data_IF_953688245237
#
_entry.id   IF_953688245237
#
_cell.length_a   1.000
_cell.length_b   1.000
_cell.length_c   1.000
_cell.angle_alpha   90.00
_cell.angle_beta   90.00
_cell.angle_gamma   90.00
#
_symmetry.space_group_name_H-M   'P 1'
#
loop_
_entity.id
_entity.type
_entity.pdbx_description
1 polymer ?
#
# COMPACT_ATOMS: atom_id res chain seq x y z
N UNK A 1 -13.81 1.08 -50.92
CA UNK A 1 -13.09 0.33 -50.11
C UNK A 1 -12.45 1.19 -49.25
N UNK A 2 -12.49 2.30 -49.19
CA UNK A 2 -12.16 3.35 -48.40
C UNK A 2 -13.06 3.59 -47.26
N UNK A 3 -14.53 3.46 -47.47
CA UNK A 3 -15.40 3.87 -46.29
C UNK A 3 -15.52 2.78 -45.52
N UNK A 4 -15.35 1.44 -45.72
CA UNK A 4 -15.50 0.21 -45.16
C UNK A 4 -14.51 0.61 -43.93
N UNK A 5 -13.06 0.77 -44.31
CA UNK A 5 -12.13 0.88 -43.48
C UNK A 5 -12.56 2.34 -42.80
N UNK A 6 -12.37 3.46 -42.76
CA UNK A 6 -13.10 4.10 -41.99
C UNK A 6 -14.12 4.07 -40.89
N UNK A 7 -15.16 3.29 -41.07
CA UNK A 7 -15.42 2.20 -40.26
C UNK A 7 -15.29 1.19 -39.31
N UNK A 8 -14.94 0.67 -40.02
CA UNK A 8 -13.92 -0.40 -38.93
C UNK A 8 -13.16 0.23 -37.94
N UNK A 9 -12.31 1.32 -38.39
CA UNK A 9 -11.54 1.61 -37.30
C UNK A 9 -12.06 2.56 -36.66
N UNK A 10 -13.36 3.30 -36.85
CA UNK A 10 -13.88 4.05 -35.92
C UNK A 10 -14.54 3.23 -34.77
N UNK A 11 -14.56 1.70 -35.46
CA UNK A 11 -15.59 0.91 -34.23
C UNK A 11 -14.79 0.28 -33.29
N UNK A 12 -13.13 0.07 -33.93
CA UNK A 12 -12.08 -0.63 -33.37
C UNK A 12 -11.37 0.66 -31.92
N UNK A 13 -11.69 1.56 -33.02
CA UNK A 13 -11.28 3.08 -31.12
C UNK A 13 -12.22 3.09 -30.71
N UNK A 14 -13.24 2.92 -31.08
CA UNK A 14 -14.29 3.10 -29.46
C UNK A 14 -14.11 1.63 -28.93
N UNK A 15 -14.14 0.67 -29.46
CA UNK A 15 -14.33 -0.71 -28.46
C UNK A 15 -12.71 -0.49 -27.14
N UNK A 16 -11.42 -0.38 -28.22
CA UNK A 16 -10.80 0.32 -27.42
C UNK A 16 -11.25 1.83 -25.73
N UNK A 17 -11.63 2.38 -26.17
CA UNK A 17 -11.83 3.64 -25.19
C UNK A 17 -12.52 2.37 -24.51
N UNK A 18 -14.06 2.13 -24.85
CA UNK A 18 -14.44 1.18 -23.63
C UNK A 18 -13.67 -0.23 -22.94
N UNK A 19 -12.77 -0.74 -23.59
CA UNK A 19 -11.98 -1.18 -22.77
C UNK A 19 -11.22 -0.42 -21.44
N UNK A 20 -10.87 0.46 -21.94
CA UNK A 20 -10.17 1.96 -20.93
C UNK A 20 -10.80 2.13 -19.71
N UNK A 21 -12.19 2.52 -20.41
CA UNK A 21 -12.87 2.64 -19.30
C UNK A 21 -13.35 1.73 -17.83
N UNK A 22 -13.59 0.38 -18.66
CA UNK A 22 -14.13 -0.82 -17.41
C UNK A 22 -13.08 -1.21 -16.72
N UNK A 23 -11.65 -1.00 -17.10
CA UNK A 23 -10.85 -1.58 -15.89
C UNK A 23 -10.31 -0.13 -14.91
N UNK A 24 -10.58 0.81 -15.82
CA UNK A 24 -10.28 2.23 -14.81
C UNK A 24 -11.47 2.44 -13.79
N UNK A 25 -12.95 1.78 -14.19
CA UNK A 25 -13.93 2.17 -13.28
C UNK A 25 -13.44 0.50 -12.04
N UNK A 26 -13.41 -0.50 -12.89
CA UNK A 26 -13.09 -1.77 -11.97
C UNK A 26 -11.73 -1.08 -10.71
N UNK A 27 -11.10 -0.61 -11.01
CA UNK A 27 -9.73 -0.45 -10.01
C UNK A 27 -10.03 0.66 -9.22
N UNK A 28 -10.82 2.01 -10.05
CA UNK A 28 -11.27 3.25 -9.14
C UNK A 28 -12.32 2.49 -7.81
N UNK A 29 -13.06 1.55 -8.21
CA UNK A 29 -13.93 0.80 -7.30
C UNK A 29 -13.09 -0.27 -6.28
N UNK A 30 -12.12 -0.64 -6.28
CA UNK A 30 -11.18 -0.92 -5.78
C UNK A 30 -11.02 -0.38 -4.87
N UNK A 31 -10.00 0.86 -4.99
CA UNK A 31 -9.64 1.89 -4.26
C UNK A 31 -11.16 2.69 -3.42
N UNK A 32 -12.00 2.78 -3.91
CA UNK A 32 -13.50 3.58 -2.74
C UNK A 32 -14.21 2.57 -2.05
N UNK A 33 -13.51 1.04 -2.10
CA UNK A 33 -14.05 0.00 -0.63
C UNK A 33 -12.90 0.66 0.13
N UNK A 34 -11.26 0.60 -0.94
CA UNK A 34 -10.18 0.55 0.31
C UNK A 34 -10.40 1.87 1.62
N UNK A 35 -10.31 3.15 0.89
CA UNK A 35 -10.76 4.10 1.19
C UNK A 35 -11.86 4.13 2.44
N UNK A 36 -13.22 3.80 2.32
CA UNK A 36 -13.68 3.42 3.02
C UNK A 36 -13.14 2.70 4.13
N UNK A 37 -12.64 1.24 3.82
CA UNK A 37 -12.75 0.74 4.90
C UNK A 37 -11.51 1.65 5.78
N UNK A 38 -10.36 2.30 5.31
CA UNK A 38 -9.65 3.53 5.82
C UNK A 38 -10.38 4.39 6.64
N UNK A 39 -10.98 5.26 6.23
CA UNK A 39 -12.18 6.20 6.92
C UNK A 39 -12.63 5.24 8.34
N UNK A 40 -12.80 4.02 8.42
CA UNK A 40 -13.92 3.56 9.33
C UNK A 40 -12.30 3.10 10.73
N UNK A 41 -11.64 2.37 10.00
CA UNK A 41 -10.80 1.92 10.94
C UNK A 41 -9.90 3.25 11.60
N UNK A 42 -9.90 4.63 10.99
CA UNK A 42 -9.72 5.29 11.27
C UNK A 42 -10.34 6.21 12.65
N UNK A 43 -11.54 6.08 12.23
CA UNK A 43 -12.41 7.02 12.91
C UNK A 43 -12.44 5.91 14.68
N UNK A 44 -12.02 4.90 14.68
CA UNK A 44 -12.20 3.71 15.63
C UNK A 44 -10.42 3.24 15.75
N UNK A 45 -9.54 4.33 15.48
CA UNK A 45 -8.30 4.13 16.01
C UNK A 45 -8.29 4.08 17.33
N UNK A 46 -7.53 2.87 18.03
CA UNK A 46 -7.33 2.86 19.42
C UNK A 46 -8.17 1.44 19.90
N UNK A 47 -9.39 0.78 19.38
CA UNK A 47 -10.36 -0.33 19.05
C UNK A 47 -10.04 -1.46 17.80
N UNK A 48 -10.80 -2.34 18.66
CA UNK A 48 -10.78 -3.34 17.41
C UNK A 48 -11.46 -2.65 16.05
N UNK A 49 -10.60 -3.14 14.72
CA UNK A 49 -11.27 -2.92 13.32
C UNK A 49 -12.48 -3.23 13.49
N UNK A 50 -13.51 -2.26 13.27
CA UNK A 50 -14.75 -2.74 12.98
C UNK A 50 -15.23 -3.47 12.15
N UNK A 51 -16.19 -4.28 12.25
CA UNK A 51 -16.77 -5.35 11.38
C UNK A 51 -17.11 -4.89 9.65
N UNK A 52 -17.97 -3.86 9.48
CA UNK A 52 -17.80 -3.48 8.34
C UNK A 52 -16.58 -2.75 7.77
N UNK A 53 -15.61 -2.57 8.43
CA UNK A 53 -14.19 -1.97 7.50
C UNK A 53 -13.71 -3.40 6.80
N UNK A 54 -13.75 -4.70 7.63
CA UNK A 54 -13.28 -5.66 7.42
C UNK A 54 -14.00 -6.20 6.13
N UNK A 55 -15.19 -5.64 5.77
CA UNK A 55 -16.20 -6.25 4.81
C UNK A 55 -15.31 -5.24 3.79
N UNK A 56 -15.44 -4.07 3.91
CA UNK A 56 -15.19 -2.94 2.91
C UNK A 56 -13.26 -3.76 1.97
N UNK A 57 -12.89 -4.17 3.33
CA UNK A 57 -11.00 -4.49 2.35
C UNK A 57 -11.08 -5.43 1.78
N UNK A 58 -12.34 -6.70 2.34
CA UNK A 58 -13.16 -8.11 1.34
C UNK A 58 -12.82 -7.23 -0.25
N UNK A 59 -14.17 -6.47 -0.33
CA UNK A 59 -14.65 -5.75 -1.46
C UNK A 59 -13.52 -5.23 -2.23
N UNK A 60 -12.31 -4.62 -1.16
CA UNK A 60 -11.42 -4.00 -2.06
C UNK A 60 -10.36 -5.36 -2.87
N UNK A 61 -10.32 -6.74 -1.99
CA UNK A 61 -9.74 -7.34 -2.64
C UNK A 61 -10.43 -7.86 -3.74
N UNK A 62 -11.31 -8.18 -3.75
CA UNK A 62 -12.70 -8.86 -5.08
C UNK A 62 -12.00 -7.85 -6.13
N UNK A 63 -12.14 -6.26 -6.09
CA UNK A 63 -12.30 -5.66 -7.15
C UNK A 63 -10.50 -5.89 -7.73
N UNK A 64 -9.95 -5.60 -6.67
CA UNK A 64 -8.50 -6.01 -7.24
C UNK A 64 -8.28 -7.45 -8.17
N UNK A 65 -8.51 -8.10 -7.16
CA UNK A 65 -8.66 -9.66 -7.64
C UNK A 65 -9.04 -10.05 -9.82
N UNK A 66 -10.18 -8.67 -9.36
CA UNK A 66 -10.86 -8.42 -11.36
C UNK A 66 -9.71 -7.86 -11.71
N UNK A 67 -9.16 -7.05 -11.31
CA UNK A 67 -8.48 -6.01 -12.29
C UNK A 67 -7.45 -7.26 -13.11
N UNK A 68 -6.80 -8.24 -11.55
CA UNK A 68 -5.48 -8.59 -12.60
C UNK A 68 -5.88 -9.65 -13.17
N UNK A 69 -6.54 -10.35 -12.94
CA UNK A 69 -7.44 -11.64 -13.78
C UNK A 69 -8.53 -11.05 -15.68
N UNK A 70 -8.36 -9.94 -15.38
CA UNK A 70 -9.63 -9.76 -16.35
C UNK A 70 -8.68 -8.71 -17.41
N UNK A 71 -7.40 -8.07 -16.75
CA UNK A 71 -7.45 -6.32 -17.15
C UNK A 71 -5.83 -6.46 -16.91
N UNK A 72 -5.04 -7.76 -17.19
CA UNK A 72 -3.48 -8.19 -16.64
C UNK A 72 -2.72 -7.15 -17.38
N UNK A 73 -2.64 -6.45 -18.50
CA UNK A 73 -2.39 -5.83 -19.76
C UNK A 73 -2.42 -4.27 -19.02
N UNK A 74 -3.25 -4.30 -17.60
CA UNK A 74 -3.49 -2.85 -17.29
C UNK A 74 -2.18 -2.50 -16.24
N UNK A 75 -2.04 -0.68 -17.08
CA UNK A 75 -0.90 0.22 -16.25
C UNK A 75 -1.65 -0.21 -14.86
N UNK A 76 -2.54 -0.23 -13.93
CA UNK A 76 -3.21 -0.41 -12.68
C UNK A 76 -3.01 -1.98 -12.28
N UNK A 77 -2.30 -2.60 -12.56
CA UNK A 77 -1.98 -4.03 -12.07
C UNK A 77 -0.82 -3.94 -10.81
N UNK A 78 -0.02 -3.24 -10.34
CA UNK A 78 0.70 -3.28 -9.30
C UNK A 78 0.29 -2.63 -8.46
N UNK A 79 -0.86 -1.64 -8.87
CA UNK A 79 -1.56 -0.33 -7.65
C UNK A 79 -2.53 -1.60 -7.18
N UNK A 80 -3.14 -2.59 -8.06
CA UNK A 80 -3.89 -3.36 -8.02
C UNK A 80 -3.44 -4.47 -6.69
N UNK A 81 -2.46 -5.02 -7.26
CA UNK A 81 -1.72 -5.99 -6.20
C UNK A 81 -1.19 -5.06 -5.07
N UNK A 82 -0.66 -3.98 -4.76
CA UNK A 82 -0.68 -2.97 -3.48
C UNK A 82 -1.69 -3.06 -2.59
N UNK A 83 -3.00 -2.96 -3.20
CA UNK A 83 -4.00 -2.39 -2.98
C UNK A 83 -4.78 -4.04 -2.19
N UNK A 84 -4.67 -4.75 -2.87
CA UNK A 84 -4.53 -5.97 -2.42
C UNK A 84 -4.39 -6.43 -0.91
N UNK A 85 -2.79 -6.17 -1.10
CA UNK A 85 -2.03 -7.01 -0.27
C UNK A 85 -2.39 -5.93 0.98
N UNK A 86 -2.27 -4.72 1.04
CA UNK A 86 -2.77 -4.02 1.94
C UNK A 86 -4.43 -3.91 2.61
N UNK A 87 -5.25 -4.73 1.95
CA UNK A 87 -6.15 -4.96 2.03
C UNK A 87 -6.33 -6.78 2.99
N UNK A 88 -5.39 -7.42 2.70
CA UNK A 88 -5.16 -8.52 3.36
C UNK A 88 -4.60 -8.35 4.48
N UNK A 89 -3.36 -7.47 4.75
CA UNK A 89 -2.81 -6.81 5.62
C UNK A 89 -4.22 -6.25 7.23
N UNK A 90 -4.94 -5.54 6.60
CA UNK A 90 -5.63 -5.04 7.72
C UNK A 90 -6.67 -6.14 7.92
N UNK A 91 -6.91 -6.88 7.31
CA UNK A 91 -8.04 -8.41 7.76
C UNK A 91 -7.23 -9.04 8.69
N UNK A 92 -5.69 -9.18 8.56
CA UNK A 92 -4.95 -10.37 9.77
C UNK A 92 -4.41 -11.30 9.01
N UNK A 93 -4.63 -11.31 7.71
CA UNK A 93 -4.58 -12.35 6.41
C UNK A 93 -2.90 -12.33 6.27
N UNK A 94 -2.05 -12.24 6.63
CA UNK A 94 -0.79 -11.74 6.74
C UNK A 94 0.03 -12.56 5.64
N UNK A 95 -0.20 -14.29 5.81
CA UNK A 95 0.64 -15.10 4.95
C UNK A 95 0.01 -14.63 3.53
N UNK A 96 -1.55 -13.94 3.35
CA UNK A 96 -1.37 -13.51 1.84
C UNK A 96 -1.04 -12.28 1.54
N UNK A 97 -1.02 -11.65 2.65
CA UNK A 97 -0.31 -10.00 2.20
C UNK A 97 1.02 -10.47 1.99
N UNK A 98 2.15 -10.99 2.58
CA UNK A 98 3.56 -11.59 2.53
C UNK A 98 3.47 -11.74 1.21
N UNK A 99 2.95 -13.11 0.81
CA UNK A 99 3.04 -13.59 -0.73
C UNK A 99 2.93 -12.50 -1.48
N UNK A 100 1.95 -11.35 -1.40
CA UNK A 100 1.62 -10.74 -2.73
C UNK A 100 2.74 -9.19 -2.29
N UNK A 101 3.30 -8.61 -1.32
CA UNK A 101 4.51 -7.77 -1.33
C UNK A 101 6.13 -8.62 -1.78
N UNK A 102 5.86 -9.76 -1.78
CA UNK A 102 7.26 -10.52 -2.11
C UNK A 102 6.84 -10.55 -3.62
N UNK A 103 6.01 -10.45 -4.36
CA UNK A 103 5.98 -10.37 -6.02
C UNK A 103 6.14 -8.72 -6.21
N UNK A 104 6.10 -7.87 -5.19
CA UNK A 104 5.88 -6.61 -5.30
C UNK A 104 7.19 -5.71 -5.18
N UNK A 105 7.93 -6.61 -4.21
CA UNK A 105 9.61 -5.98 -4.09
C UNK A 105 10.56 -5.97 -5.61
N UNK A 106 10.34 -6.92 -6.70
CA UNK A 106 10.76 -7.02 -8.14
C UNK A 106 10.20 -6.05 -8.74
N UNK A 107 9.08 -5.35 -8.32
CA UNK A 107 8.32 -4.13 -9.45
C UNK A 107 9.15 -2.86 -9.42
N UNK A 108 9.53 -2.34 -10.71
CA UNK A 108 9.78 -0.68 -10.58
C UNK A 108 8.83 -0.10 -9.91
N UNK A 109 9.28 1.44 -8.87
CA UNK A 109 8.49 2.39 -8.17
C UNK A 109 7.67 1.42 -7.06
N UNK A 110 7.73 -0.20 -6.85
CA UNK A 110 6.55 -0.85 -5.94
C UNK A 110 7.53 -1.05 -4.59
N UNK A 111 9.03 -1.24 -4.77
CA UNK A 111 9.72 -1.72 -4.06
C UNK A 111 9.95 -1.14 -2.81
N UNK A 112 9.80 -0.40 -2.53
CA UNK A 112 10.14 0.39 -1.01
C UNK A 112 8.63 0.41 -0.27
N UNK A 113 7.71 0.77 -1.13
CA UNK A 113 6.32 0.38 -0.36
C UNK A 113 6.12 -1.25 0.26
N UNK A 114 6.62 -1.93 -0.88
CA UNK A 114 6.43 -3.46 -0.25
C UNK A 114 7.09 -3.87 0.33
N UNK A 115 8.69 -3.04 0.47
CA UNK A 115 9.32 -3.49 1.89
C UNK A 115 8.80 -3.11 3.34
N UNK A 116 8.39 -1.54 3.58
CA UNK A 116 7.50 -1.35 4.34
C UNK A 116 6.16 -2.44 4.92
N UNK A 117 5.56 -2.59 3.74
CA UNK A 117 4.33 -3.95 4.11
C UNK A 117 5.16 -4.69 4.75
N UNK A 118 6.31 -5.43 4.32
CA UNK A 118 6.87 -6.67 4.52
C UNK A 118 7.18 -6.83 5.88
N UNK A 119 7.84 -5.50 6.20
CA UNK A 119 8.18 -5.24 7.69
C UNK A 119 7.10 -5.60 8.30
N UNK A 120 6.17 -4.90 8.34
CA UNK A 120 5.08 -4.53 9.35
C UNK A 120 3.99 -6.41 9.11
N UNK A 121 3.63 -6.73 8.18
CA UNK A 121 3.79 -8.36 8.44
C UNK A 121 4.57 -9.16 9.16
N UNK A 122 6.12 -8.71 9.47
CA UNK A 122 6.84 -9.43 10.30
C UNK A 122 6.62 -8.86 11.65
N UNK A 123 6.45 -7.88 12.02
CA UNK A 123 5.90 -7.52 13.39
C UNK A 123 4.75 -7.89 13.52
N UNK A 124 3.59 -8.06 12.57
CA UNK A 124 2.63 -8.91 13.17
C UNK A 124 2.61 -10.09 13.62
N UNK A 125 3.84 -11.27 12.88
CA UNK A 125 4.51 -12.27 13.22
C UNK A 125 4.86 -12.40 14.36
N UNK A 126 4.74 -11.57 15.58
CA UNK A 126 5.65 -11.48 16.58
C UNK A 126 7.30 -11.62 16.35
N UNK A 127 7.46 -10.94 14.96
CA UNK A 127 9.08 -10.04 14.87
C UNK A 127 9.64 -9.34 14.68
N UNK A 128 9.38 -8.14 15.87
CA UNK A 128 9.45 -6.77 16.26
C UNK A 128 10.78 -6.49 15.62
N UNK A 129 12.17 -7.41 16.32
CA UNK A 129 13.45 -6.64 15.97
C UNK A 129 14.01 -6.70 14.59
N UNK A 130 13.82 -8.13 13.30
CA UNK A 130 13.93 -8.01 12.16
C UNK A 130 12.58 -6.90 11.43
N UNK A 131 11.55 -6.64 11.95
CA UNK A 131 10.79 -5.44 11.18
C UNK A 131 11.15 -4.17 11.60
N UNK A 132 12.13 -3.69 12.71
CA UNK A 132 12.68 -2.68 13.19
C UNK A 132 13.43 -2.27 12.32
N UNK A 133 14.65 -3.76 11.97
CA UNK A 133 15.72 -3.51 11.45
C UNK A 133 15.68 -3.20 9.58
N UNK A 134 14.54 -3.53 8.52
CA UNK A 134 14.22 -3.41 7.80
C UNK A 134 13.30 -1.99 7.84
N UNK A 135 13.03 -1.63 8.57
CA UNK A 135 12.41 -0.17 8.76
C UNK A 135 13.80 0.86 8.48
N UNK A 136 14.13 0.50 9.42
CA UNK A 136 15.53 1.31 9.83
C UNK A 136 16.22 1.58 8.11
N UNK A 137 16.98 0.52 7.62
CA UNK A 137 17.59 0.38 6.40
C UNK A 137 16.82 0.77 5.23
N UNK A 138 15.55 1.11 5.14
CA UNK A 138 14.41 1.95 4.20
C UNK A 138 14.54 3.18 4.95
N UNK A 139 14.27 3.93 5.22
CA UNK A 139 14.67 5.08 6.16
C UNK A 139 16.07 5.76 5.42
N UNK A 140 16.94 4.92 5.02
CA UNK A 140 18.34 5.08 4.39
C UNK A 140 18.39 5.39 3.09
N UNK A 141 17.01 4.82 2.48
CA UNK A 141 17.01 4.72 1.07
C UNK A 141 15.69 5.34 0.41
N UNK A 142 15.20 6.03 1.12
CA UNK A 142 13.65 6.82 1.47
C UNK A 142 14.10 8.00 0.68
N UNK A 143 14.05 8.71 0.19
CA UNK A 143 14.05 10.55 -0.20
C UNK A 143 12.63 11.10 0.05
N UNK A 144 11.18 11.03 0.15
CA UNK A 144 10.21 11.13 0.53
C UNK A 144 10.08 11.40 2.17
N UNK A 145 10.10 12.67 2.57
CA UNK A 145 9.71 13.25 3.66
C UNK A 145 8.29 12.37 4.34
N UNK A 146 7.33 12.42 3.60
CA UNK A 146 5.65 12.03 3.92
C UNK A 146 6.11 10.14 4.14
N UNK A 147 6.76 9.63 3.36
CA UNK A 147 7.06 8.32 3.42
C UNK A 147 7.90 8.11 4.86
N UNK A 148 8.89 9.14 4.88
CA UNK A 148 9.88 8.63 6.33
C UNK A 148 9.40 8.75 7.23
N UNK A 149 7.88 9.76 7.23
CA UNK A 149 7.45 10.19 8.72
C UNK A 149 6.44 8.90 9.03
N UNK A 150 5.99 8.32 7.83
CA UNK A 150 4.52 6.79 7.60
C UNK A 150 5.77 5.82 8.61
N UNK A 151 7.13 5.58 8.04
CA UNK A 151 8.13 4.79 8.27
C UNK A 151 8.27 4.90 9.84
N UNK A 152 8.46 6.04 10.58
CA UNK A 152 8.82 6.37 11.97
C UNK A 152 7.52 6.38 12.69
N UNK A 153 6.53 7.01 12.47
CA UNK A 153 5.36 6.46 13.35
C UNK A 153 5.22 5.12 13.48
N UNK A 154 5.27 4.28 12.33
CA UNK A 154 5.17 2.68 12.55
C UNK A 154 6.61 1.73 13.36
N UNK A 155 7.38 2.74 13.51
CA UNK A 155 8.76 2.16 14.50
C UNK A 155 8.20 2.30 15.58
N UNK A 156 7.68 3.54 15.88
CA UNK A 156 7.36 4.46 17.14
C UNK A 156 6.42 3.33 17.72
N UNK A 157 5.49 2.71 16.84
CA UNK A 157 4.31 2.09 17.24
C UNK A 157 5.25 0.33 17.84
N UNK A 158 6.13 0.00 16.79
CA UNK A 158 6.39 -1.58 16.76
C UNK A 158 7.41 -1.19 18.35
N UNK A 159 8.54 -0.06 18.78
CA UNK A 159 8.50 0.17 19.82
C UNK A 159 7.88 0.06 21.13
N UNK A 160 6.78 0.73 20.69
CA UNK A 160 5.54 0.57 22.14
C UNK A 160 5.27 -0.82 22.18
N UNK A 161 4.92 -1.33 21.67
CA UNK A 161 4.64 -3.06 21.25
C UNK A 161 5.32 -3.98 22.17
N UNK A 162 6.67 -3.43 22.35
CA UNK A 162 8.17 -3.90 23.07
C UNK A 162 8.69 -3.17 24.22
N UNK A 163 7.67 -2.58 24.82
CA UNK A 163 7.66 -1.53 26.08
C UNK A 163 8.72 -0.63 26.09
N UNK A 164 9.58 -0.38 24.93
CA UNK A 164 10.61 0.19 24.79
C UNK A 164 9.86 1.88 24.71
N UNK A 165 9.64 2.77 25.55
CA UNK A 165 9.19 4.13 25.42
C UNK A 165 9.75 5.07 24.97
N UNK A 166 10.92 4.82 25.36
CA UNK A 166 12.12 5.98 25.15
C UNK A 166 12.12 5.81 23.40
N UNK A 167 12.39 5.17 23.09
CA UNK A 167 12.65 4.80 21.42
C UNK A 167 11.15 4.64 20.59
N UNK A 168 9.97 4.46 21.06
CA UNK A 168 8.28 4.98 20.74
C UNK A 168 8.15 6.67 21.23
N UNK A 169 8.42 7.38 22.16
CA UNK A 169 8.84 8.77 21.87
C UNK A 169 9.65 9.42 20.82
N UNK A 170 10.73 8.96 20.86
CA UNK A 170 11.82 9.81 19.50
C UNK A 170 11.24 9.56 18.41
N UNK A 171 10.80 8.17 18.22
CA UNK A 171 10.23 7.69 16.79
C UNK A 171 8.94 8.88 16.38
N UNK A 172 8.07 8.78 17.41
CA UNK A 172 7.00 9.74 17.21
C UNK A 172 7.38 11.04 17.01
N UNK A 173 8.07 11.20 17.25
CA UNK A 173 8.39 13.03 17.23
C UNK A 173 9.19 13.23 16.04
N UNK A 174 10.07 12.40 15.74
CA UNK A 174 10.60 12.47 14.29
C UNK A 174 9.25 12.23 13.12
N UNK A 175 8.23 11.29 13.32
CA UNK A 175 7.14 11.31 12.29
C UNK A 175 6.17 12.04 12.74
N UNK A 176 6.16 12.66 13.14
CA UNK A 176 5.47 14.34 13.24
C UNK A 176 5.81 15.46 13.04
N UNK A 177 7.42 15.30 12.98
CA UNK A 177 8.15 16.49 11.95
C UNK A 177 8.58 15.85 11.33
N UNK A 178 8.38 15.67 10.02
CA UNK A 178 9.55 15.52 8.92
C UNK A 178 10.75 16.20 8.86
N UNK A 179 10.13 17.61 8.63
CA UNK A 179 10.30 18.88 8.66
C UNK A 179 12.53 19.08 9.45
N UNK A 180 12.20 18.55 10.54
CA UNK A 180 12.79 19.03 11.97
C UNK A 180 14.29 17.41 11.36
N UNK A 181 13.72 16.81 10.58
CA UNK A 181 14.72 15.10 10.46
C UNK A 181 15.67 15.34 9.12
N UNK A 182 15.33 15.41 8.22
CA UNK A 182 16.07 16.36 6.76
C UNK A 182 17.22 17.02 7.03
N UNK A 183 17.48 17.54 8.09
CA UNK A 183 18.23 18.50 8.05
C UNK A 183 19.59 17.81 9.48
N UNK A 184 19.03 16.90 10.06
CA UNK A 184 19.47 16.02 10.77
C UNK A 184 20.48 14.89 10.08
N UNK A 185 20.17 14.58 9.48
CA UNK A 185 20.86 13.23 8.44
C UNK A 185 21.19 13.81 6.86
N UNK A 186 21.32 14.96 6.94
CA UNK A 186 22.81 15.16 5.75
C UNK A 186 24.41 15.33 6.66
N UNK A 187 25.01 14.11 5.92
CA UNK A 187 26.26 14.57 5.91
C UNK A 187 26.80 14.76 6.15
N UNK A 188 27.34 15.82 7.45
CA UNK A 188 28.88 16.73 7.41
C UNK A 188 29.86 16.30 6.22
N UNK A 189 29.72 17.19 5.61
CA UNK A 189 30.77 16.94 4.81
C UNK A 189 32.15 17.45 4.91
#
# INVERSE_FOLDING_TARGET
MSEFNSKFIKYLCLLLFLKGCAYFNTFYNAEEHYDLAERIRIENLGNQIPSRAIQEYGRAIDKSEKVLREYSDSRYVQDAKLLKGKSHYFRREYDSALLIFNQLIQEEGFNQEARYWLALCKWRDLKPQPAINDLKNLIEEVDSEEFMSRIFLSLGEIYLSIDNSEDAYNNFNKGANPVSYTHLTLPTI
#
